data_IF_798703771165
#
_entry.id   IF_798703771165
#
_cell.length_a   1.000
_cell.length_b   1.000
_cell.length_c   1.000
_cell.angle_alpha   90.00
_cell.angle_beta   90.00
_cell.angle_gamma   90.00
#
_symmetry.space_group_name_H-M   'P 1'
#
loop_
_entity.id
_entity.type
_entity.pdbx_description
1 polymer ?
#
# COMPACT_ATOMS: atom_id res chain seq x y z
N UNK A 1 -18.73 3.69 18.02
CA UNK A 1 -18.52 4.37 16.87
C UNK A 1 -19.80 4.41 15.65
N UNK A 2 -19.99 5.76 15.11
CA UNK A 2 -20.78 5.66 14.38
C UNK A 2 -20.50 4.74 13.19
N UNK A 3 -21.41 4.28 12.59
CA UNK A 3 -21.15 3.55 11.34
C UNK A 3 -20.43 3.72 10.31
N UNK A 4 -20.60 4.87 10.16
CA UNK A 4 -19.79 5.98 8.89
C UNK A 4 -18.70 6.47 9.50
N UNK A 5 -17.90 6.70 10.35
CA UNK A 5 -16.71 6.87 10.85
C UNK A 5 -15.72 6.05 10.59
N UNK A 6 -14.23 7.69 10.44
CA UNK A 6 -13.06 6.63 10.33
C UNK A 6 -12.16 7.25 11.44
N UNK A 7 -11.01 6.74 11.97
CA UNK A 7 -10.01 7.96 13.14
C UNK A 7 -8.80 7.83 11.44
N UNK A 8 -8.50 9.07 11.52
CA UNK A 8 -7.69 9.22 10.08
C UNK A 8 -6.46 10.28 10.93
N UNK A 9 -5.37 10.03 10.10
CA UNK A 9 -4.18 10.70 10.92
C UNK A 9 -4.11 11.26 9.85
N UNK A 10 -4.14 12.07 8.80
CA UNK A 10 -4.31 12.87 7.60
C UNK A 10 -4.79 12.54 6.31
N UNK A 11 -5.01 13.81 5.70
CA UNK A 11 -5.50 14.24 4.40
C UNK A 11 -4.67 14.69 3.61
N UNK A 12 -4.13 14.29 2.53
CA UNK A 12 -2.58 15.10 1.94
C UNK A 12 -3.12 15.17 0.58
N UNK A 13 -2.50 15.63 -0.23
CA UNK A 13 -2.58 16.43 -2.03
C UNK A 13 -0.75 15.69 -1.99
N UNK A 14 -0.03 14.85 -2.80
CA UNK A 14 0.99 14.82 -3.56
C UNK A 14 1.14 13.94 -4.68
N UNK A 15 2.29 13.26 -4.80
CA UNK A 15 2.81 12.56 -5.75
C UNK A 15 2.52 11.12 -5.35
N UNK A 16 2.04 10.17 -6.10
CA UNK A 16 2.47 8.61 -5.62
C UNK A 16 4.02 8.58 -6.10
N UNK A 17 4.28 7.76 -5.11
CA UNK A 17 5.21 7.76 -4.89
C UNK A 17 6.20 6.07 -5.73
N UNK A 18 4.76 5.21 -5.25
CA UNK A 18 5.49 3.66 -5.38
C UNK A 18 4.14 3.93 -6.39
N UNK A 19 4.61 2.30 -7.25
CA UNK A 19 3.41 1.00 -7.63
C UNK A 19 3.48 1.85 -9.46
N UNK A 20 2.34 1.09 -10.25
CA UNK A 20 2.20 1.63 -11.18
C UNK A 20 1.75 3.09 -11.46
N UNK A 21 1.13 3.94 -10.62
CA UNK A 21 0.59 5.10 -10.93
C UNK A 21 1.92 6.00 -10.20
N UNK A 22 3.51 5.97 -9.74
CA UNK A 22 4.07 6.62 -9.74
C UNK A 22 3.88 7.78 -10.40
N UNK A 23 4.23 8.79 -9.71
CA UNK A 23 4.58 10.43 -10.21
C UNK A 23 2.81 10.83 -10.89
N UNK A 24 2.12 10.35 -10.59
CA UNK A 24 0.50 11.18 -10.43
C UNK A 24 -0.26 11.76 -9.25
N UNK A 25 -0.47 12.99 -9.46
CA UNK A 25 -1.05 13.64 -8.84
C UNK A 25 -2.32 12.61 -8.00
N UNK A 26 -1.93 12.70 -6.57
CA UNK A 26 -2.95 11.89 -5.81
C UNK A 26 -3.45 12.42 -4.13
N UNK A 27 -4.47 12.45 -4.01
CA UNK A 27 -5.14 12.53 -2.69
C UNK A 27 -4.81 11.65 -1.99
N UNK A 28 -4.32 11.56 -0.96
CA UNK A 28 -3.65 10.26 0.40
C UNK A 28 -5.06 10.51 1.25
N UNK A 29 -5.78 9.38 1.52
CA UNK A 29 -6.55 9.63 3.02
C UNK A 29 -5.90 7.81 4.42
N UNK A 30 -4.96 8.97 4.86
CA UNK A 30 -4.04 8.10 5.80
C UNK A 30 -4.34 7.86 7.06
N UNK A 31 -5.36 6.56 7.01
CA UNK A 31 -5.84 5.68 8.33
C UNK A 31 -4.99 5.69 9.33
N UNK A 32 -5.64 5.60 10.78
CA UNK A 32 -5.14 5.33 12.13
C UNK A 32 -5.19 3.99 12.60
N UNK A 33 -3.76 3.51 12.85
CA UNK A 33 -4.13 2.07 13.65
C UNK A 33 -3.51 1.07 12.96
N UNK A 34 -2.31 0.51 13.36
CA UNK A 34 -1.84 -0.68 12.46
C UNK A 34 -1.83 -2.23 13.24
N UNK A 35 -1.96 -3.15 13.34
CA UNK A 35 -2.32 -4.92 14.14
C UNK A 35 -1.04 -4.91 13.68
N UNK A 36 0.15 -4.79 13.11
CA UNK A 36 1.94 -4.83 12.89
C UNK A 36 2.76 -3.89 13.11
N UNK A 37 3.92 -4.60 13.68
CA UNK A 37 5.59 -3.41 13.68
C UNK A 37 6.71 -4.08 13.00
N UNK A 38 6.34 -3.82 11.98
CA UNK A 38 7.56 -3.96 10.50
C UNK A 38 8.65 -3.02 11.03
N UNK A 39 9.50 -3.99 10.80
CA UNK A 39 10.88 -3.29 11.77
C UNK A 39 11.21 -2.49 10.79
N UNK A 40 10.84 -1.70 9.28
CA UNK A 40 11.07 -1.21 8.39
C UNK A 40 9.91 0.07 8.67
N UNK A 41 8.75 0.49 8.99
CA UNK A 41 7.79 1.02 9.25
C UNK A 41 8.27 2.47 9.09
N UNK A 42 8.02 2.92 7.96
CA UNK A 42 8.28 4.78 7.72
C UNK A 42 6.85 5.49 8.26
N UNK A 43 6.09 4.78 8.57
CA UNK A 43 4.45 5.77 8.92
C UNK A 43 4.21 5.02 10.65
N UNK A 44 5.47 5.16 11.39
CA UNK A 44 4.97 4.55 12.96
C UNK A 44 4.14 5.85 13.74
N UNK A 45 4.00 6.83 13.06
CA UNK A 45 2.88 8.28 13.81
C UNK A 45 1.88 7.88 13.58
N UNK A 46 1.26 6.54 12.72
CA UNK A 46 0.11 6.56 12.56
C UNK A 46 -0.37 5.04 13.34
N UNK A 47 0.67 4.52 13.98
CA UNK A 47 -0.38 3.82 14.95
C UNK A 47 -1.40 4.51 15.78
N UNK A 48 -1.08 5.25 16.41
CA UNK A 48 -2.01 6.31 17.34
C UNK A 48 -1.90 7.54 16.96
N UNK A 49 -2.85 8.34 17.73
CA UNK A 49 -3.84 9.78 17.83
C UNK A 49 -4.39 9.76 16.41
N UNK A 50 -4.98 10.40 15.50
CA UNK A 50 -5.74 10.88 14.79
C UNK A 50 -6.85 11.01 15.04
N UNK A 51 -7.73 11.71 14.31
CA UNK A 51 -9.18 12.42 14.42
C UNK A 51 -10.53 11.04 14.33
N UNK A 52 -11.21 10.83 14.50
CA UNK A 52 -12.47 10.43 14.61
C UNK A 52 -13.06 11.50 13.26
N UNK A 53 -13.36 11.31 11.85
CA UNK A 53 -13.84 11.91 11.36
C UNK A 53 -15.41 11.25 10.50
N UNK A 54 -16.44 11.81 9.96
CA UNK A 54 -17.57 11.37 8.94
C UNK A 54 -16.76 11.34 7.55
N UNK A 55 -17.66 10.18 6.94
CA UNK A 55 -17.26 9.62 5.70
C UNK A 55 -17.16 11.20 5.04
N UNK A 56 -18.22 11.43 5.13
CA UNK A 56 -18.92 12.94 4.11
C UNK A 56 -18.13 14.00 4.96
N UNK A 57 -18.00 13.94 5.39
CA UNK A 57 -16.32 15.05 6.09
C UNK A 57 -14.89 15.12 4.89
N UNK A 58 -14.63 13.92 5.01
CA UNK A 58 -13.90 12.64 4.03
C UNK A 58 -13.41 12.88 2.78
N UNK A 59 -14.94 12.85 2.63
CA UNK A 59 -14.99 12.94 0.62
C UNK A 59 -15.25 14.47 0.69
N UNK A 60 -15.47 15.66 0.93
CA UNK A 60 -15.78 16.75 1.08
C UNK A 60 -14.06 17.39 1.25
N UNK A 61 -13.20 16.64 2.19
CA UNK A 61 -12.08 17.03 2.05
C UNK A 61 -10.91 16.92 0.74
N UNK A 62 -11.06 15.36 0.49
CA UNK A 62 -11.14 15.32 -0.77
C UNK A 62 -11.32 15.86 -2.16
N UNK A 63 -12.51 16.38 -2.22
CA UNK A 63 -13.19 17.13 -3.39
C UNK A 63 -12.44 18.90 -3.48
N UNK A 64 -11.77 18.54 -1.95
CA UNK A 64 -11.37 20.38 -2.55
C UNK A 64 -9.78 20.20 -2.79
N UNK A 65 -9.27 19.10 -2.51
CA UNK A 65 -7.79 18.57 -3.18
C UNK A 65 -7.98 18.72 -4.42
N UNK A 66 -8.79 18.45 -5.18
CA UNK A 66 -8.92 18.04 -6.48
C UNK A 66 -8.21 17.20 -7.63
N UNK A 67 -8.00 16.24 -6.78
CA UNK A 67 -7.20 15.20 -7.42
C UNK A 67 -8.02 13.66 -7.44
N UNK A 68 -7.86 13.57 -8.91
CA UNK A 68 -8.78 12.17 -9.61
C UNK A 68 -8.27 10.59 -9.33
N UNK A 69 -6.86 10.81 -8.46
CA UNK A 69 -6.59 9.57 -7.92
C UNK A 69 -6.65 10.09 -6.30
N UNK A 70 -7.32 8.26 -5.76
CA UNK A 70 -7.31 8.57 -4.20
C UNK A 70 -6.26 7.80 -3.79
N UNK A 71 -5.66 7.40 -3.16
CA UNK A 71 -4.94 6.40 -2.04
C UNK A 71 -5.53 6.07 -1.10
N UNK A 72 -5.84 4.97 -0.65
CA UNK A 72 -6.37 4.88 0.77
C UNK A 72 -5.37 4.11 1.40
N UNK A 73 -4.46 4.44 2.71
CA UNK A 73 -3.50 4.16 3.19
C UNK A 73 -3.48 4.37 4.50
N UNK A 74 -2.70 4.12 5.66
CA UNK A 74 -2.05 4.00 6.36
C UNK A 74 -1.99 3.58 7.73
N UNK A 75 -1.61 3.48 9.07
CA UNK A 75 -1.98 2.49 9.43
C UNK A 75 -3.19 1.39 8.76
N UNK A 76 -2.80 -0.21 8.84
CA UNK A 76 -3.69 -0.65 8.24
C UNK A 76 -5.21 -0.47 8.17
N UNK A 77 -5.42 -0.13 6.66
CA UNK A 77 -6.85 0.50 6.36
C UNK A 77 -7.99 -0.53 6.82
N UNK A 78 -7.73 -2.04 6.36
CA UNK A 78 -8.84 -2.70 6.75
C UNK A 78 -9.04 -3.55 7.83
N UNK A 79 -8.26 -2.72 8.86
CA UNK A 79 -8.27 -2.85 10.72
C UNK A 79 -9.58 -1.59 10.81
N UNK A 80 -10.16 -0.79 10.57
CA UNK A 80 -11.33 -0.44 10.37
C UNK A 80 -12.20 -0.47 9.25
N UNK A 81 -13.38 -1.01 9.82
CA UNK A 81 -14.40 -1.84 8.90
C UNK A 81 -15.39 -0.87 8.38
N UNK A 82 -15.39 0.46 8.10
CA UNK A 82 -15.69 1.47 7.70
C UNK A 82 -15.34 1.95 6.25
N UNK A 83 -13.69 1.60 6.55
CA UNK A 83 -13.10 1.56 5.30
C UNK A 83 -13.51 1.36 3.93
N UNK A 84 -14.28 0.17 4.00
CA UNK A 84 -15.21 -0.31 2.91
C UNK A 84 -16.48 0.22 1.77
N UNK A 85 -16.97 1.20 3.43
CA UNK A 85 -17.67 2.56 2.60
C UNK A 85 -17.04 3.42 2.08
N UNK A 86 -16.29 4.12 3.18
CA UNK A 86 -15.49 4.82 2.18
C UNK A 86 -15.10 4.72 0.81
N UNK A 87 -14.53 3.78 0.32
CA UNK A 87 -13.95 3.35 -0.87
C UNK A 87 -15.17 3.40 -1.59
N UNK A 88 -16.23 2.28 -1.22
CA UNK A 88 -17.16 2.35 -2.41
C UNK A 88 -17.50 3.80 -2.68
N UNK A 89 -17.62 4.89 -1.63
CA UNK A 89 -18.28 6.24 -2.20
C UNK A 89 -17.65 7.07 -2.76
N UNK A 90 -16.21 6.92 -2.78
CA UNK A 90 -15.19 7.37 -3.73
C UNK A 90 -15.39 6.94 -5.41
N UNK A 91 -15.26 5.81 -5.29
CA UNK A 91 -15.36 5.41 -6.35
C UNK A 91 -17.14 5.29 -7.04
N UNK A 92 -18.18 5.97 -6.18
CA UNK A 92 -19.14 6.27 -6.78
C UNK A 92 -19.36 7.73 -7.26
N UNK A 93 -18.09 8.75 -6.55
CA UNK A 93 -18.30 9.70 -7.24
C UNK A 93 -17.22 9.70 -8.32
N UNK A 94 -16.73 8.88 -9.07
CA UNK A 94 -15.70 8.78 -9.88
C UNK A 94 -14.21 9.17 -9.80
N UNK A 95 -13.75 9.05 -8.72
CA UNK A 95 -12.41 8.57 -8.22
C UNK A 95 -11.62 7.60 -8.36
N UNK A 96 -10.64 7.48 -9.03
CA UNK A 96 -9.73 6.23 -9.12
C UNK A 96 -9.40 6.03 -8.14
N UNK A 97 -9.78 4.82 -7.41
CA UNK A 97 -9.39 4.37 -5.84
C UNK A 97 -8.18 3.48 -5.89
N UNK A 98 -7.10 3.51 -5.14
CA UNK A 98 -6.35 2.56 -4.99
C UNK A 98 -6.79 2.38 -3.29
N UNK A 99 -6.05 0.86 -2.98
CA UNK A 99 -5.52 0.57 -1.29
C UNK A 99 -4.37 -0.04 -1.30
N UNK A 100 -3.78 0.72 -0.25
CA UNK A 100 -2.40 0.03 0.60
C UNK A 100 -2.56 -0.49 1.55
N UNK A 101 -2.06 -1.72 1.60
CA UNK A 101 -2.36 -2.60 2.51
C UNK A 101 -1.49 -3.68 2.99
N UNK A 102 -1.14 -4.33 4.01
CA UNK A 102 -0.15 -5.20 4.27
C UNK A 102 -0.88 -6.93 3.76
N UNK A 103 -2.07 -7.05 3.79
CA UNK A 103 -2.61 -8.16 3.31
C UNK A 103 -2.28 -9.06 4.46
N UNK A 104 -2.62 -9.04 5.71
CA UNK A 104 -3.10 -9.75 6.81
C UNK A 104 -4.04 -9.58 6.98
N UNK A 105 -5.19 -8.51 6.82
CA UNK A 105 -6.41 -8.79 6.93
C UNK A 105 -7.15 -9.05 5.83
N UNK A 106 -8.46 -9.16 5.59
CA UNK A 106 -8.91 -9.96 4.50
C UNK A 106 -10.07 -9.17 3.76
N UNK A 107 -9.18 -9.11 2.19
CA UNK A 107 -9.31 -8.23 1.16
C UNK A 107 -11.09 -8.49 0.18
N UNK A 108 -11.80 -9.55 0.48
CA UNK A 108 -12.88 -10.09 -0.10
C UNK A 108 -13.57 -9.13 -0.16
N UNK A 109 -13.99 -8.10 0.39
CA UNK A 109 -14.57 -7.37 0.66
C UNK A 109 -14.27 -6.36 0.48
N UNK A 110 -12.92 -5.69 -0.72
CA UNK A 110 -12.75 -4.10 -1.58
C UNK A 110 -13.35 -4.16 -2.53
N UNK A 111 -14.04 -3.40 -2.57
CA UNK A 111 -15.08 -3.20 -3.66
C UNK A 111 -13.81 -3.15 -5.03
N UNK A 112 -14.71 -4.00 -6.28
CA UNK A 112 -14.35 -4.44 -7.54
C UNK A 112 -12.94 -3.35 -7.92
N UNK A 113 -14.00 -2.36 -7.37
CA UNK A 113 -13.33 -0.95 -8.64
C UNK A 113 -11.93 -0.75 -7.89
N UNK A 114 -11.31 -0.91 -6.94
CA UNK A 114 -11.03 -0.74 -6.43
C UNK A 114 -9.18 -1.06 -6.40
N UNK A 115 -8.57 -0.73 -7.35
CA UNK A 115 -6.74 -1.50 -6.80
C UNK A 115 -6.35 -1.46 -6.04
N UNK A 116 -6.20 -2.61 -5.32
CA UNK A 116 -5.79 -3.27 -4.38
C UNK A 116 -3.71 -3.38 -4.30
N UNK A 117 -3.36 -2.76 -3.88
CA UNK A 117 -1.75 -2.72 -3.60
C UNK A 117 -1.57 -3.16 -2.35
N UNK A 118 -1.37 -4.74 -2.15
CA UNK A 118 -1.09 -6.08 -1.38
C UNK A 118 0.52 -6.09 -1.07
N UNK A 119 1.26 -5.30 0.20
CA UNK A 119 2.42 -5.29 0.46
C UNK A 119 2.86 -6.43 1.39
N UNK A 120 3.40 -7.38 0.55
CA UNK A 120 3.72 -8.95 1.23
C UNK A 120 4.98 -8.62 2.02
N UNK A 121 4.85 -9.03 3.57
CA UNK A 121 5.16 -8.84 4.20
C UNK A 121 6.67 -10.33 3.92
N UNK A 122 7.77 -9.83 3.89
CA UNK A 122 8.82 -10.35 3.83
C UNK A 122 9.59 -10.46 5.37
N UNK A 123 10.35 -11.85 5.18
CA UNK A 123 11.09 -12.23 6.87
C UNK A 123 11.83 -11.11 7.60
N UNK A 124 12.43 -10.21 6.78
CA UNK A 124 12.78 -8.74 7.16
C UNK A 124 12.26 -7.64 7.79
N UNK A 125 10.79 -8.02 7.50
CA UNK A 125 9.92 -6.82 7.98
C UNK A 125 9.68 -7.45 9.25
N UNK A 126 9.99 -8.88 10.37
CA UNK A 126 9.77 -9.41 11.15
C UNK A 126 7.81 -9.83 11.48
N UNK A 127 7.46 -9.55 10.26
CA UNK A 127 5.36 -9.60 10.24
C UNK A 127 5.39 -10.92 9.88
N UNK A 128 6.59 -12.03 8.52
CA UNK A 128 6.08 -12.60 7.52
C UNK A 128 4.64 -13.41 7.94
N UNK A 129 4.45 -14.23 9.13
CA UNK A 129 3.74 -14.65 9.44
C UNK A 129 2.24 -13.93 9.45
N UNK A 130 1.85 -12.84 9.87
CA UNK A 130 0.59 -11.82 9.76
C UNK A 130 0.70 -11.91 7.11
N UNK A 131 1.02 -12.24 6.98
CA UNK A 131 0.88 -12.65 5.34
C UNK A 131 -0.81 -13.50 5.38
N UNK A 132 -1.58 -12.86 4.89
CA UNK A 132 -3.08 -14.04 4.72
C UNK A 132 -3.27 -14.44 3.35
N UNK A 133 -2.29 -15.59 2.46
CA UNK A 133 -2.30 -15.98 1.54
C UNK A 133 -3.81 -16.00 0.68
N UNK A 134 -4.75 -16.28 1.47
CA UNK A 134 -6.32 -16.43 1.36
C UNK A 134 -6.27 -15.29 0.18
N UNK A 135 -6.41 -13.51 0.49
CA UNK A 135 -5.97 -12.57 -0.27
C UNK A 135 -5.40 -12.67 -1.65
N UNK A 136 -5.05 -13.63 -1.72
CA UNK A 136 -4.39 -13.96 -3.34
C UNK A 136 -5.16 -14.89 -4.35
N UNK A 137 -6.52 -15.25 -3.88
CA UNK A 137 -7.80 -15.75 -4.59
C UNK A 137 -8.69 -14.32 -4.86
N UNK A 138 -8.45 -13.48 -4.44
CA UNK A 138 -9.25 -11.85 -4.86
C UNK A 138 -8.34 -11.40 -5.24
N UNK A 139 -7.19 -11.41 -6.16
CA UNK A 139 -6.32 -10.29 -6.75
C UNK A 139 -6.66 -10.63 -8.54
N UNK A 140 -6.65 -9.53 -8.88
CA UNK A 140 -7.38 -9.31 -10.59
C UNK A 140 -5.96 -8.79 -11.33
N UNK A 141 -5.91 -8.79 -12.29
CA UNK A 141 -4.79 -7.95 -13.49
C UNK A 141 -4.45 -6.36 -13.40
N UNK A 142 -5.63 -6.06 -12.49
CA UNK A 142 -5.11 -4.48 -12.38
C UNK A 142 -4.29 -4.13 -10.99
N UNK A 143 -4.59 -5.06 -10.11
CA UNK A 143 -4.19 -4.89 -8.57
C UNK A 143 -2.60 -5.25 -8.91
N UNK A 144 -2.04 -5.33 -7.87
CA UNK A 144 -0.65 -4.99 -7.57
C UNK A 144 0.07 -5.89 -6.04
N UNK A 145 0.81 -6.53 -5.85
CA UNK A 145 1.68 -7.21 -4.66
C UNK A 145 3.16 -6.75 -4.53
N UNK A 146 3.23 -5.89 -3.97
CA UNK A 146 4.56 -5.52 -3.72
C UNK A 146 5.87 -6.10 -2.62
N UNK A 147 6.52 -6.55 -2.31
CA UNK A 147 7.70 -6.58 -1.64
C UNK A 147 8.76 -6.04 -1.30
N UNK A 148 8.28 -5.45 -0.22
CA UNK A 148 9.69 -4.31 0.23
C UNK A 148 10.66 -5.14 0.85
N UNK A 149 12.07 -5.04 0.67
CA UNK A 149 13.24 -5.96 1.06
C UNK A 149 14.04 -5.35 1.36
N UNK A 150 14.77 -6.01 2.96
CA UNK A 150 15.88 -5.99 3.66
C UNK A 150 16.98 -5.88 3.44
N UNK A 151 17.27 -6.98 2.57
CA UNK A 151 18.49 -7.69 2.47
C UNK A 151 18.35 -8.66 1.05
N UNK A 152 19.30 -9.66 0.64
CA UNK A 152 19.45 -10.68 -0.21
C UNK A 152 18.44 -11.62 0.48
N UNK A 153 18.28 -12.08 1.46
CA UNK A 153 17.89 -12.91 1.90
C UNK A 153 16.26 -13.30 1.61
N UNK A 154 15.52 -11.74 1.75
CA UNK A 154 14.39 -11.07 1.58
C UNK A 154 13.74 -11.29 -0.23
N UNK A 155 15.26 -10.94 -1.06
CA UNK A 155 14.81 -11.28 -2.28
C UNK A 155 14.84 -12.54 -2.67
N UNK A 156 15.67 -13.47 -2.13
CA UNK A 156 15.31 -15.02 -2.44
C UNK A 156 14.08 -15.20 -1.80
N UNK A 157 13.63 -15.25 -0.65
CA UNK A 157 12.50 -15.58 -0.26
C UNK A 157 11.23 -14.74 -1.06
N UNK A 158 11.25 -13.57 -1.68
CA UNK A 158 10.31 -12.93 -2.40
C UNK A 158 10.07 -13.47 -3.73
N UNK A 159 10.95 -14.29 -3.85
CA UNK A 159 11.36 -14.81 -5.59
C UNK A 159 10.80 -15.80 -5.49
N UNK A 160 10.89 -16.70 -4.37
CA UNK A 160 9.49 -18.13 -4.10
C UNK A 160 8.88 -17.97 -3.67
N UNK A 161 8.45 -16.80 -3.15
CA UNK A 161 7.07 -16.62 -2.58
C UNK A 161 6.33 -16.28 -3.69
N UNK A 162 6.82 -15.49 -4.51
CA UNK A 162 6.35 -14.98 -5.81
C UNK A 162 5.61 -16.14 -6.59
N UNK A 163 6.78 -17.05 -6.45
CA UNK A 163 6.58 -18.55 -7.94
C UNK A 163 5.86 -19.31 -7.15
N UNK A 164 5.64 -19.62 -6.08
CA UNK A 164 4.88 -20.69 -5.28
C UNK A 164 3.13 -20.50 -5.63
N UNK A 165 3.16 -18.89 -5.30
CA UNK A 165 1.59 -18.79 -5.30
C UNK A 165 1.00 -17.92 -6.54
N UNK A 166 2.27 -18.11 -7.83
CA UNK A 166 1.62 -17.85 -9.07
C UNK A 166 1.32 -16.15 -9.06
N UNK A 167 1.88 -15.17 -8.35
CA UNK A 167 1.69 -13.73 -8.45
C UNK A 167 1.49 -13.33 -9.72
N UNK A 168 2.86 -13.12 -10.33
CA UNK A 168 3.19 -12.81 -11.41
C UNK A 168 2.30 -13.06 -12.41
N UNK A 169 1.43 -13.88 -12.43
CA UNK A 169 0.39 -14.29 -13.42
C UNK A 169 -0.80 -13.77 -13.35
N UNK A 170 -1.00 -13.69 -12.19
CA UNK A 170 -2.16 -12.91 -11.61
C UNK A 170 -2.29 -11.33 -11.63
N UNK A 171 -1.20 -10.78 -11.23
CA UNK A 171 -1.13 -9.53 -11.08
C UNK A 171 0.24 -8.54 -11.43
N UNK A 172 -0.04 -7.10 -11.73
CA UNK A 172 1.88 -6.86 -11.37
C UNK A 172 2.30 -7.14 -9.88
N UNK A 173 3.69 -7.41 -9.88
CA UNK A 173 4.76 -7.55 -9.29
C UNK A 173 5.79 -6.72 -8.68
N UNK A 174 5.61 -6.03 -7.26
CA UNK A 174 6.47 -4.43 -7.11
C UNK A 174 7.84 -5.16 -6.40
N UNK A 175 9.03 -5.12 -6.91
CA UNK A 175 9.86 -5.23 -5.80
C UNK A 175 10.81 -4.12 -5.41
N UNK A 176 10.41 -3.70 -4.32
CA UNK A 176 11.15 -2.12 -3.70
C UNK A 176 12.02 -2.48 -2.62
N UNK A 177 13.61 -2.40 -2.48
CA UNK A 177 14.22 -2.00 -1.77
C UNK A 177 14.12 -1.22 -0.16
N UNK A 178 13.94 -1.16 0.93
CA UNK A 178 14.06 -0.57 2.35
C UNK A 178 15.25 0.47 2.11
N UNK A 179 14.68 1.75 1.90
CA UNK A 179 15.88 2.50 1.41
C UNK A 179 16.24 3.12 3.16
N UNK A 180 17.90 3.16 2.58
CA UNK A 180 18.71 3.23 3.38
C UNK A 180 19.43 1.92 3.67
N UNK A 181 18.87 0.99 3.91
CA UNK A 181 19.40 -0.47 4.16
C UNK A 181 19.60 -1.49 2.61
N UNK A 182 18.88 -1.69 2.18
CA UNK A 182 19.20 -2.02 0.87
C UNK A 182 19.28 -1.44 -0.49
N UNK A 183 20.68 -1.29 -1.17
CA UNK A 183 21.02 -0.43 -1.93
C UNK A 183 20.17 -0.97 -2.93
N UNK A 184 19.61 0.12 -3.91
CA UNK A 184 18.75 -0.24 -5.06
C UNK A 184 19.47 -0.63 -6.09
N UNK A 185 20.69 -0.29 -6.23
CA UNK A 185 21.50 -1.18 -7.09
C UNK A 185 21.93 -2.34 -7.39
N UNK A 186 22.14 -3.36 -5.75
CA UNK A 186 22.17 -4.53 -6.02
C UNK A 186 20.89 -4.82 -6.45
N UNK A 187 19.77 -4.70 -5.36
CA UNK A 187 18.47 -5.06 -6.06
C UNK A 187 17.86 -5.01 -7.40
N UNK A 188 18.22 -4.11 -8.17
CA UNK A 188 17.91 -4.02 -9.66
C UNK A 188 18.84 -4.89 -10.16
N UNK A 189 20.42 -5.04 -10.02
CA UNK A 189 21.22 -6.34 -10.32
C UNK A 189 20.91 -7.32 -10.46
N UNK A 190 20.10 -7.99 -9.12
CA UNK A 190 19.73 -9.25 -8.54
C UNK A 190 18.26 -9.94 -9.61
N UNK A 191 17.45 -8.52 -9.66
CA UNK A 191 16.31 -8.83 -10.85
C UNK A 191 16.77 -8.76 -12.26
N UNK A 192 17.78 -8.27 -12.84
CA UNK A 192 18.37 -7.98 -13.85
C UNK A 192 19.13 -9.61 -14.18
N UNK A 193 19.75 -10.20 -13.15
CA UNK A 193 20.75 -11.09 -13.68
C UNK A 193 19.46 -12.60 -13.60
N UNK A 194 18.66 -12.60 -12.47
CA UNK A 194 17.55 -13.32 -12.52
C UNK A 194 16.52 -13.46 -13.42
N UNK A 195 16.42 -12.24 -14.11
CA UNK A 195 15.43 -12.20 -15.10
C UNK A 195 13.78 -12.27 -14.84
N UNK A 196 14.06 -11.64 -13.80
CA UNK A 196 12.41 -11.71 -12.99
C UNK A 196 11.55 -10.95 -13.95
N UNK A 197 10.33 -11.32 -14.02
CA UNK A 197 9.00 -10.78 -14.57
C UNK A 197 8.22 -9.67 -13.39
N UNK A 198 9.22 -9.20 -13.11
CA UNK A 198 8.86 -7.90 -11.82
C UNK A 198 9.25 -6.63 -12.12
N UNK A 199 8.40 -5.44 -11.79
CA UNK A 199 8.59 -3.87 -12.14
C UNK A 199 9.97 -3.45 -10.87
N UNK A 200 10.58 -3.42 -11.46
CA UNK A 200 11.63 -2.89 -9.93
C UNK A 200 11.24 -1.15 -9.50
N UNK A 201 10.88 -0.84 -8.29
CA UNK A 201 10.50 0.66 -8.10
C UNK A 201 11.79 1.30 -6.96
N UNK A 202 11.64 2.52 -6.85
CA UNK A 202 12.15 2.86 -5.51
C UNK A 202 11.26 4.18 -4.79
N UNK A 203 11.10 4.68 -4.09
CA UNK A 203 10.48 5.55 -3.04
C UNK A 203 10.46 7.10 -3.71
N UNK A 204 9.67 7.07 -4.52
CA UNK A 204 9.87 8.93 -5.85
C UNK A 204 9.78 9.88 -4.20
N UNK A 205 8.69 9.88 -3.58
CA UNK A 205 8.48 10.56 -2.57
C UNK A 205 9.41 11.02 -1.78
N UNK A 206 10.31 9.30 -1.43
CA UNK A 206 11.60 10.00 -0.74
C UNK A 206 12.69 10.85 -0.88
N UNK A 207 13.04 10.46 -2.22
CA UNK A 207 13.94 10.95 -3.22
C UNK A 207 13.08 12.44 -3.46
N UNK A 208 12.11 13.12 -3.39
CA UNK A 208 11.64 14.49 -3.54
C UNK A 208 11.55 15.17 -2.31
N UNK A 209 11.16 14.63 -1.41
CA UNK A 209 11.11 15.32 -0.16
C UNK A 209 11.53 14.51 0.97
N UNK A 210 12.65 13.28 1.65
CA UNK A 210 12.97 12.94 1.97
C UNK A 210 11.70 12.08 3.38
N UNK A 211 11.46 11.91 4.23
CA UNK A 211 10.56 11.39 5.23
C UNK A 211 9.64 12.68 5.48
N UNK A 212 9.48 13.32 4.76
CA UNK A 212 8.70 14.49 5.28
C UNK A 212 7.12 13.94 4.92
N UNK A 213 6.40 14.21 6.27
CA UNK A 213 4.98 13.53 6.23
C UNK A 213 4.15 14.15 5.55
N UNK A 214 2.77 13.90 4.93
CA UNK A 214 2.38 14.43 4.17
C UNK A 214 2.61 14.98 2.93
N UNK A 215 4.05 14.56 2.60
CA UNK A 215 4.65 14.89 1.26
C UNK A 215 5.12 13.54 -0.05
#
# INVERSE_FOLDING_TARGET
>A
MSKDSLRITEIFYSLQGEGKTVGLPTTFIRLTGCPLRCGYCDTEYAFHGGETRSIDDILQQVDKLGAQYINVTGGEPLAQKSVHGLMQKLCDAGYYVSLETSGALDVSEVDSRVVKVIDVKTPGSGEVDKNRHSNYAHLTQYDQVKYVMCDEADFHWSKDHMREHSLNEKCEVLFSPVQGQLKATDLANWVLEEKLPVRFQIQLHKYLWGDVPGK
#
